data_IF_430740262221
#
_entry.id   IF_430740262221
#
_cell.length_a   1.000
_cell.length_b   1.000
_cell.length_c   1.000
_cell.angle_alpha   90.00
_cell.angle_beta   90.00
_cell.angle_gamma   90.00
#
_symmetry.space_group_name_H-M   'P 1'
#
loop_
_entity.id
_entity.type
_entity.pdbx_description
1 polymer ?
#
# COMPACT_ATOMS: atom_id res chain seq x y z
N UNK A 1 5.66 -59.37 -25.51
CA UNK A 1 5.49 -57.65 -24.81
C UNK A 1 6.72 -57.58 -23.69
N UNK A 2 7.42 -56.65 -23.82
CA UNK A 2 8.34 -56.08 -22.85
C UNK A 2 7.84 -55.34 -21.94
N UNK A 3 7.41 -55.78 -20.96
CA UNK A 3 6.65 -55.19 -19.44
C UNK A 3 7.81 -54.18 -19.06
N UNK A 4 8.08 -52.90 -19.42
CA UNK A 4 9.07 -51.72 -19.21
C UNK A 4 8.38 -51.00 -17.50
N UNK A 5 8.73 -50.73 -16.79
CA UNK A 5 8.49 -49.89 -15.23
C UNK A 5 8.28 -48.57 -15.71
N UNK A 6 7.53 -47.98 -15.38
CA UNK A 6 7.63 -46.41 -15.30
C UNK A 6 8.46 -45.58 -14.63
N UNK A 7 9.11 -44.59 -15.56
CA UNK A 7 10.43 -44.20 -15.08
C UNK A 7 9.96 -43.19 -13.50
N UNK A 8 10.63 -43.61 -12.49
CA UNK A 8 10.99 -43.52 -11.25
C UNK A 8 10.80 -41.58 -11.45
N UNK A 9 9.58 -40.78 -11.32
CA UNK A 9 9.50 -39.25 -11.07
C UNK A 9 10.24 -38.79 -9.67
N UNK A 10 11.88 -38.70 -10.11
CA UNK A 10 12.67 -37.68 -9.47
C UNK A 10 11.78 -36.43 -9.28
N UNK A 11 11.95 -36.13 -8.54
CA UNK A 11 11.07 -34.67 -8.62
C UNK A 11 12.55 -33.61 -8.68
N UNK A 12 12.55 -33.03 -9.50
CA UNK A 12 13.80 -32.14 -9.72
C UNK A 12 13.75 -30.48 -9.02
N UNK A 13 12.42 -30.30 -8.43
CA UNK A 13 12.26 -29.43 -7.47
C UNK A 13 12.76 -30.03 -6.08
N UNK A 14 13.85 -29.03 -5.86
CA UNK A 14 13.97 -28.71 -4.58
C UNK A 14 13.21 -28.45 -3.52
N UNK A 15 13.75 -28.72 -2.39
CA UNK A 15 12.86 -28.08 -1.30
C UNK A 15 12.14 -26.84 -1.10
N UNK A 16 10.99 -26.38 -0.90
CA UNK A 16 10.65 -24.86 -1.46
C UNK A 16 11.51 -24.16 -0.42
N UNK A 17 12.37 -22.57 -0.94
CA UNK A 17 12.75 -21.90 -0.44
C UNK A 17 12.45 -21.73 0.93
N UNK A 18 13.18 -21.20 2.26
CA UNK A 18 12.92 -21.17 3.24
C UNK A 18 12.06 -19.68 3.08
N UNK A 19 10.49 -19.30 3.46
CA UNK A 19 9.72 -18.35 3.42
C UNK A 19 10.03 -17.28 4.13
N UNK A 20 11.38 -17.15 4.76
CA UNK A 20 12.69 -16.17 5.07
C UNK A 20 12.98 -15.63 4.00
N UNK A 21 13.29 -16.22 2.67
CA UNK A 21 14.33 -16.13 1.61
C UNK A 21 13.18 -15.27 0.67
N UNK A 22 11.74 -14.95 0.63
CA UNK A 22 11.07 -14.48 0.13
C UNK A 22 10.84 -13.20 0.13
N UNK A 23 10.69 -12.30 -1.39
CA UNK A 23 10.86 -10.98 -0.96
C UNK A 23 9.21 -10.14 -1.02
N UNK A 24 9.11 -9.91 0.39
CA UNK A 24 7.92 -9.61 1.05
C UNK A 24 7.20 -8.85 0.45
N UNK A 25 6.71 -9.38 -1.36
CA UNK A 25 5.90 -8.43 -2.09
C UNK A 25 4.38 -8.73 -1.27
N UNK A 26 4.29 -10.19 -0.49
CA UNK A 26 2.89 -10.35 0.13
C UNK A 26 3.01 -9.29 1.78
N UNK A 27 3.60 -8.90 2.53
CA UNK A 27 3.95 -8.04 3.49
C UNK A 27 3.10 -6.95 3.85
N UNK A 28 1.87 -7.02 4.63
CA UNK A 28 1.12 -6.28 4.69
C UNK A 28 2.11 -4.68 5.07
N UNK A 29 1.94 -3.77 4.67
CA UNK A 29 2.74 -2.49 4.66
C UNK A 29 2.50 -2.42 6.32
N UNK A 30 3.73 -1.83 7.61
CA UNK A 30 3.49 -2.06 8.76
C UNK A 30 2.25 -0.60 8.99
N UNK A 31 1.65 -0.72 10.18
CA UNK A 31 1.09 0.00 10.54
C UNK A 31 1.74 1.62 11.04
N UNK A 32 1.75 2.21 10.29
CA UNK A 32 2.18 3.43 10.75
C UNK A 32 3.23 3.88 9.47
N UNK A 33 3.05 3.05 8.50
CA UNK A 33 3.75 3.45 7.22
C UNK A 33 3.01 3.92 6.17
N UNK A 34 3.61 5.04 6.04
CA UNK A 34 2.97 6.34 4.68
C UNK A 34 2.59 6.19 3.65
N UNK A 35 1.66 5.97 3.34
CA UNK A 35 0.97 5.93 1.70
C UNK A 35 0.56 6.90 1.14
N UNK A 36 1.16 7.25 -0.13
CA UNK A 36 0.76 8.36 -0.78
C UNK A 36 -0.65 8.03 -1.60
N UNK A 37 -1.14 9.02 -1.10
CA UNK A 37 -2.79 9.38 -1.74
C UNK A 37 -2.30 10.74 -2.73
N UNK A 38 -2.13 9.91 -3.93
CA UNK A 38 -1.69 10.64 -5.44
C UNK A 38 -3.07 11.23 -5.92
N UNK A 39 -3.42 12.34 -5.86
CA UNK A 39 -4.48 12.90 -6.26
C UNK A 39 -3.94 14.41 -7.22
N UNK A 40 -4.64 14.03 -7.86
CA UNK A 40 -4.57 15.51 -8.84
C UNK A 40 -5.67 16.79 -8.36
N UNK A 41 -5.45 18.05 -8.68
CA UNK A 41 -6.82 18.50 -8.02
C UNK A 41 -6.74 20.07 -8.92
N UNK A 42 -7.14 20.84 -9.29
CA UNK A 42 -7.41 21.84 -10.01
C UNK A 42 -6.04 22.83 -9.54
N UNK A 43 -5.84 23.63 -10.13
CA UNK A 43 -4.18 24.54 -9.83
C UNK A 43 -5.39 25.82 -8.57
N UNK A 44 -5.73 26.42 -9.01
CA UNK A 44 -6.41 27.17 -8.14
C UNK A 44 -6.79 26.69 -6.65
N UNK A 45 -7.43 25.32 -6.65
CA UNK A 45 -7.50 24.90 -5.42
C UNK A 45 -6.67 24.82 -5.02
N UNK A 46 -5.86 23.68 -5.23
CA UNK A 46 -4.23 23.93 -4.71
C UNK A 46 -3.61 24.80 -3.88
N UNK A 47 -4.13 25.99 -4.90
CA UNK A 47 -3.46 27.41 -4.01
C UNK A 47 -4.02 28.21 -2.88
N UNK A 48 -5.46 28.01 -3.08
CA UNK A 48 -6.47 28.30 -1.60
C UNK A 48 -5.76 27.23 -0.86
N UNK A 49 -5.85 26.22 -1.39
CA UNK A 49 -6.02 24.88 0.23
C UNK A 49 -4.54 25.46 0.84
N UNK A 50 -3.98 25.23 -0.14
CA UNK A 50 -2.22 26.02 1.13
C UNK A 50 -2.23 27.25 1.44
N UNK A 51 -2.85 28.35 0.89
CA UNK A 51 -2.95 29.25 1.57
C UNK A 51 -3.69 29.27 2.99
N UNK A 52 -4.88 28.47 2.84
CA UNK A 52 -5.53 28.19 3.99
C UNK A 52 -4.69 27.43 5.07
N UNK A 53 -3.81 26.52 4.28
CA UNK A 53 -2.76 25.52 5.45
C UNK A 53 -2.33 26.91 5.95
N UNK A 54 -1.24 27.56 5.41
CA UNK A 54 -0.50 28.71 6.11
C UNK A 54 -1.24 29.42 6.89
N UNK A 55 -2.33 29.97 6.19
CA UNK A 55 -3.00 31.14 7.15
C UNK A 55 -2.88 30.53 9.36
N UNK A 56 -3.40 29.49 8.92
CA UNK A 56 -3.80 28.08 9.89
C UNK A 56 -2.65 27.60 11.16
N UNK A 57 -1.35 27.73 10.09
CA UNK A 57 0.01 27.21 10.80
C UNK A 57 0.19 25.94 10.59
N UNK A 58 -0.77 25.04 9.29
CA UNK A 58 -0.83 23.53 9.83
C UNK A 58 -0.04 23.22 8.26
N UNK A 59 -0.03 22.14 8.38
CA UNK A 59 0.68 21.35 7.09
C UNK A 59 -0.79 21.21 6.49
N UNK A 60 -0.80 20.85 4.94
CA UNK A 60 -1.43 20.44 4.06
C UNK A 60 -2.14 19.09 4.27
N UNK A 61 -1.47 17.93 4.57
CA UNK A 61 -1.53 16.95 5.31
C UNK A 61 -2.86 16.81 6.45
N UNK A 62 -1.99 17.83 7.61
CA UNK A 62 -2.81 18.25 8.72
C UNK A 62 -4.60 18.16 8.32
N UNK A 63 -4.33 19.23 7.63
CA UNK A 63 -5.71 19.89 6.78
C UNK A 63 -6.76 18.79 6.32
N UNK A 64 -6.11 18.32 5.34
CA UNK A 64 -6.54 17.22 4.78
C UNK A 64 -6.96 15.90 6.01
N UNK A 65 -6.21 15.90 6.73
CA UNK A 65 -7.10 14.71 7.81
C UNK A 65 -8.30 15.20 8.95
N UNK A 66 -8.02 16.37 9.19
CA UNK A 66 -8.69 17.12 10.57
C UNK A 66 -10.15 17.19 9.24
N UNK A 67 -10.25 17.77 8.06
CA UNK A 67 -11.17 17.33 7.29
C UNK A 67 -12.36 16.41 6.85
N UNK A 68 -10.90 15.52 6.60
CA UNK A 68 -11.52 13.73 6.45
C UNK A 68 -12.24 13.00 7.92
N UNK A 69 -11.62 13.53 9.40
CA UNK A 69 -11.86 13.27 10.45
C UNK A 69 -13.48 13.75 10.81
N UNK A 70 -13.58 15.61 10.37
CA UNK A 70 -14.88 16.18 10.43
C UNK A 70 -16.03 15.57 9.76
N UNK A 71 -15.54 15.44 8.49
CA UNK A 71 -16.61 14.45 7.39
C UNK A 71 -17.40 13.07 7.92
N UNK A 72 -15.87 12.68 8.66
CA UNK A 72 -16.57 10.81 8.78
C UNK A 72 -17.57 10.88 10.31
N UNK A 73 -17.14 12.22 10.99
CA UNK A 73 -18.08 12.38 12.11
C UNK A 73 -19.36 12.75 11.51
N UNK A 74 -19.81 13.57 10.71
CA UNK A 74 -20.78 14.29 9.99
C UNK A 74 -21.70 13.37 9.21
N UNK A 75 -21.15 12.39 8.98
CA UNK A 75 -21.49 11.53 8.05
C UNK A 75 -21.97 9.50 8.58
N UNK A 76 -21.23 9.89 9.58
CA UNK A 76 -21.05 8.20 10.41
C UNK A 76 -22.51 8.99 11.34
#
# INVERSE_FOLDING_TARGET
>A
MANVPPPVKKSRKGPPPAVDLTIGNLEKSEPGSLKPLNFKVPADFHREFKVYASQQGISMLDLLQEGFKMLRERRG
#
